data_IF_292853907322
#
_entry.id   IF_292853907322
#
_cell.length_a   1.000
_cell.length_b   1.000
_cell.length_c   1.000
_cell.angle_alpha   90.00
_cell.angle_beta   90.00
_cell.angle_gamma   90.00
#
_symmetry.space_group_name_H-M   'P 1'
#
loop_
_entity.id
_entity.type
_entity.pdbx_description
1 polymer ?
#
# COMPACT_ATOMS: atom_id res chain seq x y z
N UNK A 1 -2.89 15.79 13.89
CA UNK A 1 -2.64 14.45 14.53
C UNK A 1 -2.73 12.84 13.90
N UNK A 2 -0.70 12.60 13.77
CA UNK A 2 -0.67 11.32 13.07
C UNK A 2 -1.20 9.81 14.06
N UNK A 3 -2.21 9.38 13.45
CA UNK A 3 -2.54 8.20 13.52
C UNK A 3 -1.58 7.28 13.95
N UNK A 4 -1.42 6.14 14.75
CA UNK A 4 -0.76 5.41 14.18
C UNK A 4 -0.76 4.17 13.62
N UNK A 5 -2.42 3.94 13.54
CA UNK A 5 -2.26 2.87 11.74
C UNK A 5 -3.96 3.56 11.54
N UNK A 6 -3.29 3.28 9.90
CA UNK A 6 -4.96 3.81 9.02
C UNK A 6 -4.78 2.51 8.28
N UNK A 7 -6.13 2.25 8.08
CA UNK A 7 -6.62 1.40 6.53
C UNK A 7 -7.37 2.08 5.43
N UNK A 8 -7.03 2.15 4.41
CA UNK A 8 -7.89 2.38 3.33
C UNK A 8 -8.30 1.29 2.31
N UNK A 9 -9.45 1.57 1.68
CA UNK A 9 -9.85 0.61 1.13
C UNK A 9 -10.41 1.55 -0.41
N UNK A 10 -9.43 0.68 -1.27
CA UNK A 10 -9.61 1.59 -3.06
C UNK A 10 -10.27 0.68 -4.08
N UNK A 11 -10.68 0.55 -4.78
CA UNK A 11 -11.10 0.45 -6.26
C UNK A 11 -10.37 1.03 -6.94
N UNK A 12 -9.64 0.06 -8.04
CA UNK A 12 -8.82 0.53 -8.87
C UNK A 12 -9.79 1.00 -9.99
N UNK A 13 -10.08 1.85 -10.56
CA UNK A 13 -10.90 2.16 -11.50
C UNK A 13 -10.67 2.23 -13.19
N UNK A 14 -9.33 2.38 -13.40
CA UNK A 14 -8.33 1.53 -14.79
C UNK A 14 -7.45 0.90 -14.25
N UNK A 15 -7.41 -0.20 -14.84
CA UNK A 15 -5.70 -1.00 -14.70
C UNK A 15 -4.71 -0.62 -15.34
N UNK A 16 -4.47 1.02 -16.10
CA UNK A 16 -3.89 1.96 -17.01
C UNK A 16 -3.43 3.18 -16.39
N UNK A 17 -4.67 3.69 -15.39
CA UNK A 17 -4.85 5.06 -15.19
C UNK A 17 -5.16 4.92 -13.82
N UNK A 18 -4.09 5.44 -13.00
CA UNK A 18 -4.24 5.48 -11.52
C UNK A 18 -5.52 6.56 -10.91
N UNK A 19 -5.82 7.84 -11.99
CA UNK A 19 -6.32 9.05 -11.73
C UNK A 19 -7.76 8.10 -11.12
N UNK A 20 -8.08 7.13 -11.69
CA UNK A 20 -9.35 6.85 -11.49
C UNK A 20 -9.69 5.57 -10.34
N UNK A 21 -8.74 5.58 -9.75
CA UNK A 21 -8.26 5.09 -8.19
C UNK A 21 -9.61 5.67 -7.32
N UNK A 22 -10.48 5.47 -6.75
CA UNK A 22 -11.72 5.53 -5.72
C UNK A 22 -11.11 5.40 -4.68
N UNK A 23 -10.74 6.05 -3.20
CA UNK A 23 -10.82 5.85 -1.96
C UNK A 23 -12.09 5.38 -1.79
N UNK A 24 -12.57 4.40 -1.32
CA UNK A 24 -13.88 4.28 -0.60
C UNK A 24 -14.52 4.22 1.03
N UNK A 25 -13.01 3.67 1.32
CA UNK A 25 -13.07 3.66 2.82
C UNK A 25 -11.75 4.66 3.55
N UNK A 26 -11.48 5.02 4.54
CA UNK A 26 -10.27 5.49 5.01
C UNK A 26 -10.21 4.86 7.02
N UNK A 27 -10.39 4.27 7.87
CA UNK A 27 -10.62 3.69 8.68
C UNK A 27 -9.19 4.11 9.46
N UNK A 28 -9.01 5.22 10.48
CA UNK A 28 -8.56 6.00 11.57
C UNK A 28 -9.32 4.91 12.61
N UNK A 29 -8.30 4.29 13.17
CA UNK A 29 -9.00 3.62 14.75
C UNK A 29 -10.08 4.12 15.41
N UNK A 30 -11.52 3.46 14.77
CA UNK A 30 -12.91 4.25 15.24
C UNK A 30 -14.00 4.38 14.24
N UNK A 31 -14.97 4.82 14.50
CA UNK A 31 -16.38 4.55 13.79
C UNK A 31 -16.25 4.73 12.07
N UNK A 32 -16.38 2.99 12.06
CA UNK A 32 -16.48 3.03 10.09
C UNK A 32 -17.79 3.92 9.49
N UNK A 33 -17.54 4.72 8.25
CA UNK A 33 -18.62 5.81 7.78
C UNK A 33 -17.75 4.97 6.09
N UNK A 34 -18.94 4.59 5.29
CA UNK A 34 -18.14 4.10 4.11
C UNK A 34 -18.99 4.72 3.10
N UNK A 35 -18.13 5.26 2.12
CA UNK A 35 -18.57 6.84 1.37
C UNK A 35 -18.45 5.61 -0.16
N UNK A 36 -19.98 5.93 -0.80
CA UNK A 36 -20.30 5.26 -1.44
C UNK A 36 -19.62 5.23 -2.97
N UNK A 37 -19.14 4.24 -3.69
CA UNK A 37 -18.75 4.61 -5.00
C UNK A 37 -18.97 5.18 -6.20
N UNK A 38 -18.20 6.78 -6.33
CA UNK A 38 -18.65 7.43 -7.65
C UNK A 38 -18.91 6.84 -9.10
N UNK A 39 -19.53 6.11 -9.24
CA UNK A 39 -19.76 5.54 -10.74
C UNK A 39 -19.51 6.19 -11.77
N UNK A 40 -19.08 7.93 -11.91
CA UNK A 40 -18.78 8.49 -12.68
C UNK A 40 -17.39 8.66 -13.10
N UNK A 41 -16.27 8.27 -12.47
CA UNK A 41 -15.05 8.03 -12.29
C UNK A 41 -14.50 6.53 -12.50
N UNK A 42 -15.41 5.86 -13.44
CA UNK A 42 -15.35 4.56 -14.04
C UNK A 42 -15.43 4.49 -15.26
N UNK A 43 -14.31 4.26 -16.16
CA UNK A 43 -14.42 4.54 -17.97
C UNK A 43 -15.31 3.53 -18.18
N UNK A 44 -15.61 3.50 -19.18
CA UNK A 44 -16.98 2.53 -19.58
C UNK A 44 -16.28 1.49 -20.11
N UNK A 45 -15.25 1.26 -20.70
CA UNK A 45 -14.35 0.36 -21.22
C UNK A 45 -13.56 -0.67 -20.14
N UNK A 46 -13.56 0.22 -18.48
CA UNK A 46 -13.18 -0.52 -17.69
C UNK A 46 -14.45 -1.38 -16.57
N UNK A 47 -15.95 -0.71 -16.94
CA UNK A 47 -16.87 -1.20 -16.07
C UNK A 47 -17.30 -2.69 -16.22
N UNK A 48 -17.48 -3.24 -17.72
CA UNK A 48 -17.25 -4.52 -17.58
C UNK A 48 -16.18 -5.43 -17.70
N UNK A 49 -15.23 -5.55 -16.42
CA UNK A 49 -13.54 -6.23 -16.86
C UNK A 49 -13.50 -6.39 -15.29
N UNK A 50 -12.18 -7.39 -15.26
CA UNK A 50 -11.84 -7.82 -14.29
C UNK A 50 -10.95 -6.63 -13.77
N UNK A 51 -10.98 -6.36 -12.38
CA UNK A 51 -10.41 -4.88 -11.42
C UNK A 51 -10.09 -5.75 -10.12
N UNK A 52 -9.51 -4.80 -9.04
CA UNK A 52 -9.38 -5.08 -8.22
C UNK A 52 -9.67 -4.13 -6.50
N UNK A 53 -9.95 -4.44 -5.65
CA UNK A 53 -9.97 -3.93 -4.48
C UNK A 53 -8.65 -3.83 -3.60
N UNK A 54 -8.65 -2.78 -2.96
CA UNK A 54 -7.22 -3.02 -2.27
C UNK A 54 -7.54 -2.23 -1.22
N UNK A 55 -7.00 -3.18 0.02
CA UNK A 55 -7.07 -2.92 0.85
C UNK A 55 -5.07 -2.93 1.79
N UNK A 56 -5.14 -1.65 2.07
CA UNK A 56 -4.21 -1.10 2.58
C UNK A 56 -3.96 -0.59 4.19
N UNK A 57 -2.99 -0.81 4.71
CA UNK A 57 -2.23 -0.78 6.14
C UNK A 57 -1.29 0.19 6.24
N UNK A 58 -1.01 1.44 6.73
CA UNK A 58 -0.03 2.49 6.99
C UNK A 58 -0.09 1.88 8.45
N UNK A 59 1.26 1.89 9.11
CA UNK A 59 1.59 2.45 10.55
C UNK A 59 2.69 3.96 10.42
N UNK A 60 1.84 5.28 10.74
CA UNK A 60 2.80 6.15 10.91
C UNK A 60 3.01 6.78 9.67
N UNK A 61 1.92 6.23 8.76
CA UNK A 61 1.72 7.09 7.05
C UNK A 61 2.75 6.02 6.22
N UNK A 62 3.42 4.88 7.05
CA UNK A 62 4.19 3.42 6.07
C UNK A 62 3.63 2.33 5.84
N UNK A 63 2.91 1.95 4.81
CA UNK A 63 2.26 0.75 4.38
C UNK A 63 3.21 -0.27 4.39
N UNK A 64 2.89 -0.92 5.34
CA UNK A 64 3.00 -2.20 5.50
C UNK A 64 2.37 -3.35 5.29
N UNK A 65 1.49 -3.70 4.94
CA UNK A 65 0.48 -4.58 4.20
C UNK A 65 -0.65 -4.18 3.15
N UNK A 66 -0.21 -4.55 2.00
CA UNK A 66 -1.48 -4.76 0.92
C UNK A 66 -2.57 -5.70 0.54
N UNK A 67 -4.13 -6.22 0.64
CA UNK A 67 -4.68 -7.18 0.32
C UNK A 67 -5.81 -6.59 -0.85
N UNK A 68 -5.03 -7.15 -1.73
CA UNK A 68 -6.01 -7.13 -3.16
C UNK A 68 -6.81 -8.83 -3.11
N UNK A 69 -8.43 -8.18 -3.96
CA UNK A 69 -9.41 -8.75 -3.84
C UNK A 69 -9.04 -8.54 -5.26
N UNK A 70 -9.31 -9.46 -6.28
CA UNK A 70 -10.12 -9.55 -7.61
C UNK A 70 -11.26 -9.34 -7.73
N UNK A 71 -12.07 -8.75 -8.47
CA UNK A 71 -13.16 -8.27 -8.49
C UNK A 71 -13.46 -8.24 -10.46
N UNK A 72 -14.70 -8.92 -10.63
CA UNK A 72 -15.13 -9.36 -12.10
C UNK A 72 -16.61 -8.36 -12.02
N UNK A 73 -16.68 -7.09 -12.75
CA UNK A 73 -17.58 -6.94 -12.79
C UNK A 73 -18.19 -6.86 -14.37
N UNK A 74 -19.69 -7.99 -14.60
CA UNK A 74 -20.10 -8.15 -15.29
C UNK A 74 -21.54 -8.60 -15.73
N UNK A 75 -22.47 -8.45 -16.82
CA UNK A 75 -23.87 -8.36 -16.42
C UNK A 75 -24.56 -9.81 -16.11
N UNK A 76 -24.86 -9.77 -15.50
CA UNK A 76 -26.15 -11.04 -15.05
C UNK A 76 -26.74 -11.72 -16.26
N UNK A 77 -27.18 -11.21 -16.96
CA UNK A 77 -27.56 -11.56 -18.23
C UNK A 77 -27.03 -11.97 -19.28
N UNK A 78 -26.88 -13.38 -19.74
CA UNK A 78 -25.99 -14.01 -20.42
C UNK A 78 -26.05 -12.95 -22.27
N UNK A 79 -27.41 -12.86 -22.23
CA UNK A 79 -27.71 -11.93 -23.73
C UNK A 79 -26.64 -10.89 -23.72
N UNK A 80 -26.84 -10.33 -22.98
CA UNK A 80 -26.11 -8.48 -22.72
C UNK A 80 -24.54 -8.70 -22.81
N UNK A 81 -24.47 -10.42 -22.38
CA UNK A 81 -22.90 -10.46 -21.99
C UNK A 81 -22.22 -11.15 -23.78
N UNK A 82 -22.92 -11.88 -24.26
CA UNK A 82 -22.71 -12.29 -25.82
C UNK A 82 -23.30 -11.04 -26.64
N UNK A 83 -24.25 -10.54 -26.73
CA UNK A 83 -24.39 -8.86 -27.17
C UNK A 83 -24.10 -7.65 -26.60
N UNK A 84 -23.28 -6.98 -25.91
CA UNK A 84 -23.33 -6.12 -25.25
C UNK A 84 -23.97 -4.58 -25.88
N UNK A 85 -24.60 -4.00 -25.10
CA UNK A 85 -25.87 -2.88 -25.65
C UNK A 85 -25.00 -1.74 -26.44
N UNK A 86 -25.63 -1.03 -27.13
CA UNK A 86 -24.94 -0.24 -27.37
C UNK A 86 -24.52 1.26 -26.46
N UNK A 87 -25.26 1.10 -25.39
CA UNK A 87 -25.52 2.14 -24.68
C UNK A 87 -25.46 1.39 -23.14
N UNK A 88 -24.51 1.54 -22.24
CA UNK A 88 -24.21 1.11 -21.53
C UNK A 88 -24.95 1.00 -19.88
N UNK A 89 -25.38 -0.41 -19.34
CA UNK A 89 -26.36 0.27 -18.78
C UNK A 89 -25.88 -0.46 -17.57
N UNK A 90 -25.50 0.48 -16.76
CA UNK A 90 -25.16 0.07 -15.12
C UNK A 90 -25.58 -0.62 -14.13
N UNK A 91 -26.85 -0.38 -14.37
CA UNK A 91 -27.67 -0.89 -13.57
C UNK A 91 -28.28 -2.17 -13.66
N UNK A 92 -27.56 -3.09 -14.44
CA UNK A 92 -27.84 -4.45 -14.57
C UNK A 92 -26.04 -5.04 -14.42
N UNK A 93 -25.18 -4.02 -14.04
CA UNK A 93 -23.70 -4.75 -13.86
C UNK A 93 -23.87 -5.19 -12.37
N UNK A 94 -23.20 -6.54 -12.69
CA UNK A 94 -22.82 -7.09 -11.14
C UNK A 94 -21.59 -7.38 -10.61
N UNK A 95 -21.12 -6.96 -9.34
CA UNK A 95 -20.01 -7.23 -9.12
C UNK A 95 -20.08 -8.55 -8.13
N UNK A 96 -18.64 -9.20 -8.79
CA UNK A 96 -18.52 -10.66 -8.34
C UNK A 96 -17.14 -10.24 -7.32
N UNK A 97 -16.81 -10.46 -6.22
CA UNK A 97 -15.62 -10.38 -5.34
C UNK A 97 -15.29 -11.50 -4.87
N UNK A 98 -13.99 -12.07 -5.33
CA UNK A 98 -13.38 -13.07 -5.23
C UNK A 98 -12.36 -13.09 -4.07
N UNK A 99 -13.51 -13.04 -2.64
CA UNK A 99 -12.78 -13.25 -1.35
C UNK A 99 -12.00 -14.53 -0.75
N UNK A 100 -12.30 -15.65 -1.36
CA UNK A 100 -11.54 -16.95 -0.94
C UNK A 100 -10.24 -16.92 -1.29
N UNK A 101 -9.78 -15.60 -2.48
CA UNK A 101 -8.13 -15.97 -2.95
C UNK A 101 -7.79 -14.87 -2.38
N UNK A 102 -7.42 -13.68 -1.69
CA UNK A 102 -6.62 -13.10 -1.56
C UNK A 102 -5.25 -12.74 -2.06
N UNK A 103 -4.84 -11.78 -2.66
CA UNK A 103 -3.42 -11.81 -2.92
C UNK A 103 -2.86 -10.48 -1.43
N UNK A 104 -1.99 -10.97 -0.66
CA UNK A 104 -1.93 -10.37 0.33
C UNK A 104 -0.14 -10.12 -0.11
N UNK A 105 0.23 -8.94 -0.21
CA UNK A 105 1.52 -8.38 0.02
C UNK A 105 1.98 -7.18 1.28
N UNK A 106 3.51 -7.51 1.85
CA UNK A 106 3.61 -7.18 2.84
C UNK A 106 5.14 -6.48 2.70
N UNK A 107 4.69 -5.02 3.46
CA UNK A 107 6.30 -4.38 2.98
C UNK A 107 6.66 -3.78 4.74
N UNK A 108 8.01 -4.47 4.66
CA UNK A 108 8.96 -4.52 5.61
C UNK A 108 8.77 -2.53 6.44
N UNK A 109 8.56 -2.90 7.70
CA UNK A 109 8.74 -1.40 8.00
C UNK A 109 9.47 -1.38 9.59
N UNK A 110 9.87 -0.17 9.68
CA UNK A 110 10.29 0.11 11.37
C UNK A 110 9.20 0.37 12.45
N UNK A 111 8.80 -0.89 13.20
CA UNK A 111 7.43 -0.53 14.21
C UNK A 111 8.23 -0.11 15.81
N UNK A 112 9.48 0.06 15.87
CA UNK A 112 10.10 0.87 16.96
C UNK A 112 10.38 2.23 16.54
N UNK A 113 10.13 3.32 17.48
CA UNK A 113 10.53 4.53 17.11
C UNK A 113 12.33 5.18 17.72
N UNK A 114 12.34 4.03 18.59
CA UNK A 114 13.23 4.64 19.35
C UNK A 114 14.63 3.52 19.17
N UNK A 115 15.59 4.00 18.29
CA UNK A 115 16.99 3.81 18.09
C UNK A 115 17.79 4.63 17.19
N UNK A 116 17.21 5.69 16.33
CA UNK A 116 18.01 6.49 15.38
C UNK A 116 18.30 8.25 16.16
N UNK A 117 18.35 8.16 17.21
CA UNK A 117 19.10 9.24 18.14
C UNK A 117 19.85 8.83 18.77
N UNK A 118 20.71 7.76 19.05
CA UNK A 118 21.78 7.81 19.57
C UNK A 118 23.11 7.71 18.38
N UNK A 119 23.71 9.09 19.04
CA UNK A 119 24.81 9.98 17.61
C UNK A 119 25.39 8.79 17.04
N UNK A 120 25.55 9.07 15.77
CA UNK A 120 27.36 9.18 14.89
C UNK A 120 28.15 9.94 15.60
N UNK A 121 29.10 9.71 16.84
CA UNK A 121 29.78 10.26 17.06
C UNK A 121 31.06 9.93 15.94
N UNK A 122 31.74 11.14 15.44
CA UNK A 122 32.61 10.80 14.52
C UNK A 122 33.91 10.03 14.95
N UNK A 123 34.38 8.95 14.19
CA UNK A 123 35.67 8.34 15.00
C UNK A 123 36.37 9.53 15.12
N UNK A 124 36.92 9.08 16.39
CA UNK A 124 38.33 10.14 16.99
C UNK A 124 39.32 10.00 15.95
N UNK A 125 39.91 11.33 16.00
CA UNK A 125 41.12 11.31 14.75
C UNK A 125 42.21 10.63 14.91
N UNK A 126 43.02 9.83 14.05
CA UNK A 126 44.08 8.89 14.27
C UNK A 126 45.02 10.04 14.52
N UNK A 127 45.55 10.18 16.23
CA UNK A 127 46.78 10.62 16.26
C UNK A 127 48.06 9.78 16.18
N UNK A 128 48.98 9.62 15.05
CA UNK A 128 50.12 8.69 15.53
C UNK A 128 50.74 9.43 16.61
N UNK A 129 51.30 8.17 17.98
CA UNK A 129 51.90 8.53 19.24
C UNK A 129 53.16 8.54 18.57
N UNK A 130 53.99 9.53 18.25
CA UNK A 130 55.51 9.76 18.30
C UNK A 130 55.91 8.62 19.65
N UNK A 131 56.01 7.29 19.43
CA UNK A 131 56.78 6.94 20.70
C UNK A 131 58.14 7.12 21.28
N UNK A 132 59.27 8.31 21.62
CA UNK A 132 60.52 8.32 21.74
C UNK A 132 60.96 7.81 23.18
N UNK A 133 61.66 6.70 23.33
CA UNK A 133 62.18 6.98 24.57
C UNK A 133 62.89 5.69 25.43
N UNK A 134 63.83 5.13 24.64
CA UNK A 134 64.07 4.27 25.96
C UNK A 134 64.01 3.23 26.59
N UNK A 135 64.91 2.41 26.34
CA UNK A 135 65.42 0.91 27.29
C UNK A 135 67.30 0.62 27.16
N UNK A 136 67.65 0.94 28.69
CA UNK A 136 69.18 0.98 28.62
C UNK A 136 68.56 -0.89 29.28
N UNK A 137 69.91 -2.07 28.34
CA UNK A 137 70.74 -2.58 28.95
C UNK A 137 71.68 -3.40 28.28
N UNK A 138 73.20 -2.81 28.18
CA UNK A 138 74.43 -4.46 27.98
C UNK A 138 74.28 -5.11 29.66
N UNK A 139 74.32 -6.48 28.88
CA UNK A 139 75.88 -6.46 28.80
C UNK A 139 76.18 -8.32 28.36
N UNK A 140 77.73 -8.47 27.06
CA UNK A 140 78.26 -9.43 27.63
C UNK A 140 79.02 -9.12 26.56
#
# INVERSE_FOLDING_TARGET
MVFDLEWKLTYVGSAKDGTYDQLLESVLVGPINEDPLDLSKIREEDTISVTVLLLTCSYLGQEFVRVGYYVNNDYEDEQLREEPPSNFLIDRVQRNILSDKPRVTKFPINFHLEDSEKGEQPPPPDHPSEADGNGEEHPA
#
